data_IF_085566498736
#
_entry.id   IF_085566498736
#
_cell.length_a   1.000
_cell.length_b   1.000
_cell.length_c   1.000
_cell.angle_alpha   90.00
_cell.angle_beta   90.00
_cell.angle_gamma   90.00
#
_symmetry.space_group_name_H-M   'P 1'
#
loop_
_entity.id
_entity.type
_entity.pdbx_description
1 polymer ?
#
# COMPACT_ATOMS: atom_id res chain seq x y z
N UNK A 1 16.01 -4.50 1.74
CA UNK A 1 16.56 -3.85 2.79
C UNK A 1 15.59 -2.65 3.25
N UNK A 2 17.07 -1.69 2.46
CA UNK A 2 16.70 0.04 2.43
C UNK A 2 15.12 0.70 2.72
N UNK A 3 14.06 -0.10 1.75
CA UNK A 3 13.01 0.11 2.03
C UNK A 3 12.38 -0.08 2.98
N UNK A 4 12.63 -1.02 3.67
CA UNK A 4 11.96 -1.84 5.33
C UNK A 4 12.71 -0.29 6.21
N UNK A 5 13.74 0.08 5.97
CA UNK A 5 14.24 0.98 7.01
C UNK A 5 13.53 2.43 6.26
N UNK A 6 13.44 2.57 5.70
CA UNK A 6 12.77 3.68 5.18
C UNK A 6 11.54 4.06 5.47
N UNK A 7 10.71 2.96 5.22
CA UNK A 7 9.44 2.39 6.15
C UNK A 7 9.13 2.55 7.36
N UNK A 8 9.98 1.99 8.02
CA UNK A 8 10.10 2.44 9.28
C UNK A 8 10.29 3.51 10.17
N UNK A 9 10.90 4.21 9.49
CA UNK A 9 11.51 5.83 9.82
C UNK A 9 10.30 6.61 9.48
N UNK A 10 9.21 6.05 8.09
CA UNK A 10 8.56 7.00 7.94
C UNK A 10 7.30 6.47 9.24
N UNK A 11 7.19 5.47 9.21
CA UNK A 11 5.91 5.18 10.20
C UNK A 11 6.43 5.83 11.70
N UNK A 12 7.94 6.01 12.00
CA UNK A 12 8.04 6.51 13.58
C UNK A 12 8.11 8.31 13.24
N UNK A 13 8.55 8.68 12.48
CA UNK A 13 7.86 10.07 11.96
C UNK A 13 6.18 10.48 12.11
N UNK A 14 5.64 9.51 10.93
CA UNK A 14 4.40 9.89 11.50
C UNK A 14 3.83 9.74 12.82
N UNK A 15 4.17 8.76 13.46
CA UNK A 15 3.68 8.46 15.05
C UNK A 15 4.22 9.76 15.74
N UNK A 16 5.12 10.33 16.12
CA UNK A 16 5.09 11.06 16.52
C UNK A 16 4.60 12.08 16.37
N UNK A 17 4.84 12.97 14.86
CA UNK A 17 3.77 13.47 14.76
C UNK A 17 2.13 13.76 15.27
N UNK A 18 1.93 12.56 15.21
CA UNK A 18 0.16 12.62 15.67
C UNK A 18 -0.04 12.26 16.87
N UNK A 19 1.26 11.77 17.79
CA UNK A 19 1.22 11.79 18.76
C UNK A 19 1.49 13.61 19.81
N UNK A 20 1.90 14.62 19.09
CA UNK A 20 1.83 15.54 19.30
C UNK A 20 0.93 16.78 18.57
N UNK A 21 -0.27 15.84 18.32
CA UNK A 21 -1.30 16.28 17.76
C UNK A 21 -2.54 16.77 19.09
N UNK A 22 -3.54 17.80 19.02
CA UNK A 22 -4.22 18.08 20.25
C UNK A 22 -5.17 17.32 20.50
N UNK A 23 -5.93 16.81 19.25
CA UNK A 23 -6.69 15.29 20.09
C UNK A 23 -6.11 14.30 20.72
N UNK A 24 -4.70 13.85 20.54
CA UNK A 24 -4.24 12.83 21.25
C UNK A 24 -4.20 13.97 23.07
N UNK A 25 -3.60 14.61 23.44
CA UNK A 25 -4.15 16.20 24.86
C UNK A 25 -5.66 15.69 24.96
N UNK A 26 -6.62 15.83 24.42
CA UNK A 26 -7.57 15.78 24.47
C UNK A 26 -8.21 13.97 24.85
N UNK A 27 -7.87 13.60 24.20
CA UNK A 27 -8.05 11.66 24.40
C UNK A 27 -7.92 11.63 25.54
N UNK A 28 -6.46 12.04 26.22
CA UNK A 28 -5.90 11.75 27.72
C UNK A 28 -6.69 12.43 28.81
N UNK A 29 -7.22 13.93 28.42
CA UNK A 29 -8.13 14.38 29.06
C UNK A 29 -9.47 13.82 29.48
N UNK A 30 -10.30 13.08 28.66
CA UNK A 30 -11.00 12.11 28.59
C UNK A 30 -10.92 10.67 29.16
N UNK A 31 -9.70 10.47 29.78
CA UNK A 31 -9.34 9.49 30.74
C UNK A 31 -8.96 8.39 30.22
N UNK A 32 -8.42 8.56 28.75
CA UNK A 32 -8.09 7.41 28.05
C UNK A 32 -6.50 6.67 28.51
N UNK A 33 -6.34 5.62 28.72
CA UNK A 33 -4.92 5.41 29.44
C UNK A 33 -4.25 5.74 28.25
N UNK A 34 -2.62 6.30 28.48
CA UNK A 34 -1.90 6.38 26.83
C UNK A 34 -1.52 5.38 25.98
N UNK A 35 -1.66 3.98 26.52
CA UNK A 35 -1.70 2.55 25.81
C UNK A 35 -2.50 2.73 24.81
N UNK A 36 -4.51 3.37 25.21
CA UNK A 36 -5.50 3.00 24.60
C UNK A 36 -5.15 4.66 23.33
N UNK A 37 -4.76 5.49 24.01
CA UNK A 37 -4.83 6.50 22.66
C UNK A 37 -3.91 6.51 22.10
N UNK A 38 -2.77 5.54 22.19
CA UNK A 38 -1.38 5.00 21.41
C UNK A 38 -2.11 3.83 20.12
N UNK A 39 -3.03 3.06 20.81
CA UNK A 39 -3.13 1.89 19.80
C UNK A 39 -4.47 2.08 19.11
N UNK A 40 -5.39 3.22 19.08
CA UNK A 40 -6.92 3.64 19.18
C UNK A 40 -6.75 4.49 18.09
N UNK A 41 -5.90 5.75 18.70
CA UNK A 41 -5.72 6.66 17.75
C UNK A 41 -4.42 7.45 16.86
N UNK A 42 -3.21 7.10 17.50
CA UNK A 42 -1.99 7.30 17.02
C UNK A 42 -1.27 6.46 16.39
N UNK A 43 -1.58 5.13 16.13
CA UNK A 43 -1.43 4.32 15.72
C UNK A 43 -1.92 3.80 14.03
N UNK A 44 -3.54 4.10 14.35
CA UNK A 44 -4.72 4.26 12.58
C UNK A 44 -3.97 5.25 11.97
N UNK A 45 -3.84 6.48 12.37
CA UNK A 45 -3.61 7.86 12.05
C UNK A 45 -2.20 7.59 11.48
N UNK A 46 -1.06 7.09 12.36
CA UNK A 46 0.14 6.94 11.60
C UNK A 46 0.37 5.83 10.23
N UNK A 47 -0.81 4.85 10.50
CA UNK A 47 -0.50 3.83 9.65
C UNK A 47 -0.96 4.79 7.85
N UNK A 48 -1.37 5.08 7.74
CA UNK A 48 -1.98 6.05 6.55
C UNK A 48 -0.77 6.16 5.67
N UNK A 49 0.05 6.99 5.80
CA UNK A 49 1.42 7.01 4.97
C UNK A 49 2.34 6.28 4.57
N UNK A 50 2.03 5.26 5.57
CA UNK A 50 3.03 3.88 5.14
C UNK A 50 1.78 3.29 4.19
N UNK A 51 0.93 2.95 4.38
CA UNK A 51 -0.19 1.89 3.36
C UNK A 51 0.39 2.74 2.16
N UNK A 52 0.15 4.19 2.06
CA UNK A 52 0.33 4.80 0.51
C UNK A 52 2.05 4.62 0.30
N UNK A 53 2.73 4.17 0.93
CA UNK A 53 3.95 4.05 0.30
C UNK A 53 4.30 2.42 -0.34
N UNK A 54 3.60 1.96 0.38
CA UNK A 54 3.11 -0.02 0.77
C UNK A 54 2.21 0.09 -0.77
N UNK A 55 1.28 0.66 -1.19
CA UNK A 55 0.41 0.61 -2.43
C UNK A 55 1.50 0.86 -3.42
N UNK A 56 2.22 2.19 -3.12
CA UNK A 56 3.30 2.64 -4.21
C UNK A 56 4.29 1.58 -4.78
N UNK A 57 4.71 0.97 -3.82
CA UNK A 57 5.80 0.03 -3.31
C UNK A 57 5.34 -1.40 -4.59
N UNK A 58 3.91 -1.70 -4.32
CA UNK A 58 3.62 -2.65 -4.81
C UNK A 58 3.50 -2.97 -6.50
N UNK A 59 3.03 -1.43 -7.48
CA UNK A 59 3.69 -1.33 -8.38
C UNK A 59 5.02 -1.58 -8.52
N UNK A 60 6.02 -0.67 -8.22
CA UNK A 60 7.13 -1.61 -8.33
C UNK A 60 7.75 -3.06 -8.69
N UNK A 61 7.61 -3.62 -7.21
CA UNK A 61 6.95 -5.00 -7.02
C UNK A 61 6.89 -5.51 -8.31
N UNK A 62 5.74 -5.53 -9.06
CA UNK A 62 4.83 -6.16 -10.15
C UNK A 62 5.76 -5.77 -11.31
N UNK A 63 6.41 -4.39 -11.32
CA UNK A 63 7.54 -4.26 -12.87
C UNK A 63 8.81 -4.63 -12.49
N UNK A 64 9.39 -5.22 -11.03
CA UNK A 64 10.23 -5.94 -10.85
C UNK A 64 10.46 -7.43 -10.96
N UNK A 65 9.26 -8.26 -10.78
CA UNK A 65 8.82 -9.29 -11.33
C UNK A 65 9.30 -9.45 -12.48
N UNK A 66 8.17 -8.65 -13.09
CA UNK A 66 8.48 -8.90 -15.25
C UNK A 66 9.72 -8.51 -15.07
N UNK A 67 10.92 -8.41 -15.02
CA UNK A 67 12.53 -8.13 -15.14
C UNK A 67 12.91 -9.27 -14.71
N UNK A 68 12.65 -10.20 -13.55
CA UNK A 68 12.87 -11.14 -13.02
C UNK A 68 12.49 -12.22 -13.69
N UNK A 69 11.09 -12.21 -13.86
CA UNK A 69 11.12 -13.45 -14.70
C UNK A 69 11.60 -13.47 -16.17
N UNK A 70 11.60 -12.24 -17.02
CA UNK A 70 12.54 -12.25 -18.00
C UNK A 70 14.16 -13.21 -18.06
N UNK A 71 15.10 -12.49 -16.92
CA UNK A 71 16.37 -12.70 -17.07
C UNK A 71 16.43 -14.11 -16.24
N UNK A 72 15.79 -14.82 -15.42
CA UNK A 72 15.86 -16.37 -14.49
C UNK A 72 15.15 -17.14 -16.07
N UNK A 73 14.23 -16.75 -16.76
CA UNK A 73 13.42 -17.87 -18.08
C UNK A 73 12.40 -18.73 -16.50
N UNK A 74 12.01 -17.99 -15.80
CA UNK A 74 11.10 -18.11 -15.21
C UNK A 74 9.08 -17.91 -15.92
N UNK A 75 8.55 -19.49 -15.99
CA UNK A 75 7.28 -19.12 -16.43
C UNK A 75 6.12 -18.27 -15.88
N UNK A 76 6.31 -17.05 -16.38
CA UNK A 76 5.26 -16.10 -15.60
C UNK A 76 4.47 -15.12 -16.81
N UNK A 77 3.78 -14.08 -15.96
CA UNK A 77 2.68 -13.29 -16.89
C UNK A 77 3.77 -12.42 -17.63
N UNK A 78 4.20 -11.83 -17.14
CA UNK A 78 5.83 -10.87 -17.57
C UNK A 78 6.54 -11.51 -18.76
N UNK A 79 7.06 -12.53 -18.83
CA UNK A 79 7.31 -12.92 -19.42
C UNK A 79 6.74 -13.80 -20.88
N UNK A 80 5.00 -13.55 -20.55
CA UNK A 80 4.52 -14.11 -21.54
C UNK A 80 3.66 -12.70 -22.60
N UNK A 81 3.99 -11.74 -21.67
CA UNK A 81 3.62 -10.19 -22.31
C UNK A 81 4.84 -10.31 -23.76
N UNK A 82 6.24 -10.30 -22.81
CA UNK A 82 7.46 -10.08 -23.72
C UNK A 82 7.32 -10.99 -25.09
N UNK A 83 6.89 -12.27 -24.82
CA UNK A 83 6.98 -12.98 -26.04
C UNK A 83 5.94 -13.16 -26.82
N UNK A 84 4.42 -12.46 -26.38
CA UNK A 84 3.36 -12.39 -27.39
C UNK A 84 4.06 -11.19 -28.03
N UNK A 85 4.48 -9.94 -27.55
CA UNK A 85 4.93 -8.66 -28.25
C UNK A 85 6.29 -9.20 -29.38
N UNK A 86 7.00 -10.08 -29.71
CA UNK A 86 7.89 -10.39 -30.01
C UNK A 86 7.18 -11.35 -31.13
N UNK A 87 6.15 -12.05 -30.99
CA UNK A 87 5.02 -12.80 -32.09
C UNK A 87 4.30 -11.82 -32.98
N UNK A 88 4.04 -10.38 -32.38
CA UNK A 88 2.94 -9.46 -32.86
C UNK A 88 1.71 -9.87 -32.49
N UNK A 89 1.35 -11.07 -31.20
CA UNK A 89 -0.13 -10.98 -30.80
C UNK A 89 -0.69 -10.55 -29.81
N UNK A 90 -0.93 -9.51 -30.48
CA UNK A 90 -1.66 -8.25 -30.03
C UNK A 90 -3.01 -8.80 -28.95
N UNK A 91 -3.42 -9.96 -29.07
CA UNK A 91 -4.52 -9.96 -28.09
C UNK A 91 -4.42 -10.85 -27.19
N UNK A 92 -2.77 -11.48 -26.90
CA UNK A 92 -2.54 -12.21 -26.20
C UNK A 92 -1.84 -11.09 -24.94
N UNK A 93 -1.11 -10.01 -25.61
CA UNK A 93 -0.38 -8.76 -25.03
C UNK A 93 -1.82 -8.04 -24.69
N UNK A 94 -2.83 -7.42 -25.52
CA UNK A 94 -4.03 -7.30 -24.46
C UNK A 94 -4.80 -8.13 -23.18
N UNK A 95 -4.72 -8.88 -23.05
CA UNK A 95 -5.30 -10.09 -22.89
C UNK A 95 -4.72 -10.25 -21.04
N UNK A 96 -3.10 -9.97 -21.29
CA UNK A 96 -2.56 -10.48 -20.13
C UNK A 96 -2.42 -8.57 -19.42
N UNK A 97 -1.98 -7.65 -20.45
CA UNK A 97 -2.19 -6.74 -19.64
C UNK A 97 -3.10 -6.18 -18.86
N UNK A 98 -4.54 -6.66 -19.39
CA UNK A 98 -5.73 -6.16 -18.63
C UNK A 98 -5.97 -6.99 -17.57
N UNK A 99 -5.52 -8.39 -17.37
CA UNK A 99 -5.48 -9.54 -16.13
C UNK A 99 -4.55 -7.90 -15.46
N UNK A 100 -3.28 -7.69 -15.38
CA UNK A 100 -2.44 -7.61 -14.71
C UNK A 100 -2.77 -5.77 -13.97
N UNK A 101 -3.11 -5.14 -14.61
CA UNK A 101 -4.53 -4.02 -14.57
C UNK A 101 -5.38 -3.97 -13.53
N UNK A 102 -6.57 -5.23 -13.93
CA UNK A 102 -7.36 -5.51 -13.10
C UNK A 102 -6.69 -5.69 -11.54
N UNK A 103 -5.74 -6.53 -11.96
CA UNK A 103 -5.13 -7.24 -10.11
C UNK A 103 -4.70 -5.86 -9.35
N UNK A 104 -4.09 -5.03 -9.95
CA UNK A 104 -3.38 -3.97 -9.42
C UNK A 104 -4.57 -2.86 -9.21
N UNK A 105 -5.60 -2.60 -9.54
CA UNK A 105 -6.85 -2.33 -9.20
C UNK A 105 -7.44 -3.12 -7.64
N UNK A 106 -7.38 -4.32 -7.88
CA UNK A 106 -7.85 -4.74 -6.63
C UNK A 106 -7.47 -4.85 -5.59
N UNK A 107 -5.79 -4.64 -5.71
CA UNK A 107 -4.73 -4.65 -4.34
C UNK A 107 -4.92 -3.62 -4.35
N UNK A 108 -5.50 -2.18 -5.18
CA UNK A 108 -5.32 -0.76 -4.36
C UNK A 108 -6.71 -0.73 -3.89
N UNK A 109 -7.83 -1.40 -4.62
CA UNK A 109 -8.76 -1.13 -4.16
C UNK A 109 -9.09 -1.90 -2.40
N UNK A 110 -8.02 -2.88 -2.24
CA UNK A 110 -8.13 -3.95 -0.51
C UNK A 110 -7.00 -2.55 0.11
N UNK A 111 -6.17 -1.60 -0.59
CA UNK A 111 -5.30 -0.77 0.51
C UNK A 111 -6.48 -0.14 1.01
N UNK A 112 -7.35 0.41 0.31
CA UNK A 112 -8.57 1.77 0.23
C UNK A 112 -10.11 1.03 1.50
N UNK A 113 -9.65 -0.02 1.13
CA UNK A 113 -10.85 -0.77 2.00
C UNK A 113 -10.37 -0.75 3.26
N UNK A 114 -8.93 -1.15 3.69
CA UNK A 114 -8.49 -1.01 4.91
C UNK A 114 -7.97 0.52 5.21
N UNK A 115 -7.95 1.68 4.50
CA UNK A 115 -7.91 2.56 4.94
C UNK A 115 -9.23 3.00 5.37
N UNK A 116 -10.11 3.03 4.95
CA UNK A 116 -11.55 3.24 5.40
C UNK A 116 -11.98 2.28 6.64
N UNK A 117 -11.29 1.42 6.80
CA UNK A 117 -11.26 0.17 8.41
C UNK A 117 -10.72 0.81 9.39
N UNK A 118 -9.37 0.97 8.78
CA UNK A 118 -8.36 1.73 9.86
C UNK A 118 -8.87 3.46 10.24
N UNK A 119 -9.53 4.20 9.47
CA UNK A 119 -9.89 5.47 9.38
C UNK A 119 -11.39 5.73 9.73
N UNK A 120 -11.76 5.87 11.12
CA UNK A 120 -13.17 6.00 11.31
C UNK A 120 -13.70 7.38 11.02
N UNK A 121 -13.40 8.44 10.47
CA UNK A 121 -13.24 9.90 9.90
C UNK A 121 -14.14 9.94 8.53
N UNK A 122 -13.73 9.21 7.81
CA UNK A 122 -14.75 9.24 6.47
C UNK A 122 -15.78 8.68 6.76
N UNK A 123 -16.13 8.37 8.18
CA UNK A 123 -18.06 7.75 8.20
C UNK A 123 -18.88 9.39 8.73
N UNK A 124 -18.24 10.63 9.23
CA UNK A 124 -18.80 11.34 9.42
C UNK A 124 -18.94 12.56 8.33
N UNK A 125 -18.59 12.44 7.37
CA UNK A 125 -19.16 13.46 6.35
C UNK A 125 -20.17 12.86 4.89
N UNK A 126 -20.72 11.94 5.49
CA UNK A 126 -21.92 11.49 4.45
C UNK A 126 -23.40 12.09 5.24
#
# INVERSE_FOLDING_TARGET
>A
LPQASILARVMRSSLLDTLSEDYIRTARAKGLTGRQALRRHALRNALIPVLTIIGLQFSFLLAGAIIIENVFFLPGLGRLVFQAISQRDLIVVESVVMLLVFAVIIVNFLVDLAYAWVDPRLRSRA
#
